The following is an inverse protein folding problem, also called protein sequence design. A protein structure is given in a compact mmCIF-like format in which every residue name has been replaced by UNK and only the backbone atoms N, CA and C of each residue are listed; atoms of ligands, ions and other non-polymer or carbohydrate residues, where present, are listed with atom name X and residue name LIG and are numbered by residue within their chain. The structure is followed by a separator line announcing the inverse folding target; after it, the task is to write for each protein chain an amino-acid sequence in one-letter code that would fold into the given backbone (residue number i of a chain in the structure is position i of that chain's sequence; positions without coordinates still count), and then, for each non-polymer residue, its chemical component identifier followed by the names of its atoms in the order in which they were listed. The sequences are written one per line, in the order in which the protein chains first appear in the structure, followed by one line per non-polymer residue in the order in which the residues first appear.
data_IF_370586862828
#
_entry.id   IF_370586862828
#
_cell.length_a   1.000
_cell.length_b   1.000
_cell.length_c   1.000
_cell.angle_alpha   90.00
_cell.angle_beta   90.00
_cell.angle_gamma   90.00
#
_symmetry.space_group_name_H-M   'P 1'
#
loop_
_entity.id
_entity.type
_entity.pdbx_description
1 polymer ?
#
# COMPACT_ATOMS: atom_id res chain seq x y z
N UNK A 1 -38.45 -47.95 30.25
CA UNK A 1 -38.02 -49.29 29.92
C UNK A 1 -36.70 -49.11 29.26
N UNK A 2 -35.76 -49.64 30.71
CA UNK A 2 -34.18 -49.72 30.03
C UNK A 2 -34.22 -51.37 29.29
N UNK A 3 -33.17 -51.54 28.94
CA UNK A 3 -32.04 -52.85 28.66
C UNK A 3 -30.97 -52.16 27.77
N UNK A 4 -29.41 -51.31 28.20
CA UNK A 4 -28.89 -52.45 28.10
C UNK A 4 -28.11 -53.23 27.39
N UNK A 5 -26.97 -52.58 26.26
CA UNK A 5 -25.65 -52.82 26.77
C UNK A 5 -25.22 -53.82 25.57
N UNK A 6 -23.81 -53.46 24.43
CA UNK A 6 -22.30 -54.34 24.95
C UNK A 6 -21.47 -53.81 24.17
N UNK A 7 -20.30 -52.97 24.49
CA UNK A 7 -19.11 -53.35 24.69
C UNK A 7 -18.38 -53.86 23.91
N UNK A 8 -17.43 -53.35 23.28
CA UNK A 8 -15.93 -53.88 22.51
C UNK A 8 -15.30 -53.18 21.26
N UNK A 9 -14.20 -52.49 21.19
CA UNK A 9 -12.66 -52.84 21.87
C UNK A 9 -12.37 -51.97 21.73
N UNK A 10 -11.00 -51.43 22.44
CA UNK A 10 -10.07 -50.62 22.85
C UNK A 10 -9.30 -51.04 22.14
N UNK A 11 -8.31 -50.04 20.92
CA UNK A 11 -6.93 -50.47 20.64
C UNK A 11 -6.47 -49.44 20.97
N UNK A 12 -5.74 -49.45 22.20
CA UNK A 12 -4.76 -47.84 22.38
C UNK A 12 -3.29 -48.50 21.80
N UNK A 13 -2.53 -47.80 20.75
CA UNK A 13 -1.48 -47.85 20.40
C UNK A 13 -0.96 -47.01 21.22
N UNK A 14 0.35 -47.59 22.83
CA UNK A 14 1.01 -46.51 22.82
C UNK A 14 2.00 -46.43 22.23
N UNK A 15 2.52 -45.58 21.36
CA UNK A 15 4.11 -44.91 21.07
C UNK A 15 4.85 -44.90 21.81
N UNK A 16 5.61 -45.46 22.58
CA UNK A 16 6.69 -44.96 23.35
C UNK A 16 7.68 -44.61 22.57
N UNK A 17 8.12 -43.04 23.14
CA UNK A 17 8.60 -41.87 22.40
C UNK A 17 9.90 -42.08 23.61
N UNK A 18 11.01 -42.59 23.20
CA UNK A 18 11.96 -42.52 23.61
C UNK A 18 12.69 -41.31 23.73
N UNK A 19 13.50 -40.32 24.40
CA UNK A 19 13.96 -38.91 24.21
C UNK A 19 15.20 -39.04 23.69
N UNK A 20 15.46 -39.03 23.02
CA UNK A 20 17.60 -38.79 22.71
C UNK A 20 17.92 -37.25 23.36
N UNK A 21 18.23 -37.81 24.28
CA UNK A 21 19.56 -36.69 24.78
C UNK A 21 20.42 -36.20 23.99
N UNK A 22 20.60 -35.29 22.90
CA UNK A 22 21.53 -34.68 22.13
C UNK A 22 22.02 -33.81 23.72
N UNK A 23 23.60 -34.74 23.68
CA UNK A 23 24.89 -33.75 24.11
C UNK A 23 25.52 -33.13 23.05
N UNK A 24 25.47 -31.62 23.10
CA UNK A 24 26.33 -30.56 22.31
C UNK A 24 28.00 -31.18 22.44
N UNK A 25 28.18 -31.34 20.49
CA UNK A 25 29.50 -31.37 20.74
C UNK A 25 30.74 -30.25 21.07
N UNK A 26 31.51 -30.54 21.64
CA UNK A 26 32.40 -29.77 22.07
C UNK A 26 32.96 -29.36 20.59
N UNK A 27 32.72 -28.09 20.20
CA UNK A 27 33.30 -27.47 18.92
C UNK A 27 34.83 -26.86 19.52
N UNK A 28 35.96 -27.14 19.77
CA UNK A 28 36.96 -27.16 19.61
C UNK A 28 37.29 -26.20 19.23
N UNK A 29 37.48 -24.46 19.45
CA UNK A 29 37.76 -23.19 18.41
C UNK A 29 39.24 -23.49 17.95
N UNK A 30 39.41 -24.10 16.50
CA UNK A 30 40.73 -23.99 16.10
C UNK A 30 40.82 -22.78 14.92
N UNK A 31 41.40 -21.59 15.75
CA UNK A 31 41.19 -20.19 14.64
C UNK A 31 42.64 -20.82 13.80
N UNK A 32 42.53 -20.82 12.33
CA UNK A 32 43.21 -20.39 11.41
C UNK A 32 42.69 -19.61 10.59
N UNK A 33 43.85 -19.01 10.21
CA UNK A 33 43.43 -17.27 9.20
C UNK A 33 43.34 -17.69 7.98
N UNK A 34 43.29 -16.96 7.29
CA UNK A 34 43.20 -16.72 5.56
C UNK A 34 43.08 -17.61 4.41
N UNK A 35 42.23 -17.12 3.66
CA UNK A 35 42.12 -17.49 2.81
C UNK A 35 40.72 -16.24 1.98
N UNK A 36 41.63 -14.92 0.86
CA UNK A 36 40.72 -13.83 0.74
C UNK A 36 40.16 -14.55 -0.51
N UNK A 37 38.86 -13.65 -0.48
CA UNK A 37 38.74 -13.46 -1.61
C UNK A 37 37.90 -14.29 -3.19
N UNK A 38 37.22 -14.70 -3.04
CA UNK A 38 35.89 -14.62 -3.96
C UNK A 38 34.38 -14.89 -3.94
N UNK A 39 34.21 -14.26 -3.08
CA UNK A 39 32.98 -14.43 -2.84
C UNK A 39 32.13 -12.96 -4.27
N UNK A 40 31.60 -13.97 -5.44
CA UNK A 40 31.52 -13.89 -6.54
C UNK A 40 30.33 -12.40 -6.72
N UNK A 41 31.09 -11.50 -7.43
CA UNK A 41 30.65 -10.15 -7.26
C UNK A 41 29.11 -10.14 -8.39
N UNK A 42 28.33 -10.93 -8.68
CA UNK A 42 27.21 -11.66 -9.17
C UNK A 42 26.41 -11.83 -8.37
N UNK A 43 26.77 -12.37 -6.99
CA UNK A 43 25.18 -12.70 -6.46
C UNK A 43 24.83 -11.25 -5.79
N UNK A 44 25.47 -10.03 -5.59
CA UNK A 44 24.83 -8.89 -5.21
C UNK A 44 24.38 -7.68 -6.03
N UNK A 45 24.65 -8.35 -7.16
CA UNK A 45 23.73 -7.47 -8.20
C UNK A 45 22.21 -7.76 -8.08
N UNK A 46 21.56 -9.31 -8.11
CA UNK A 46 19.78 -9.58 -7.93
C UNK A 46 19.18 -9.03 -7.46
N UNK A 47 20.42 -8.33 -5.97
CA UNK A 47 19.09 -7.68 -4.19
C UNK A 47 19.12 -5.92 -4.92
N UNK A 48 19.22 -5.27 -5.87
CA UNK A 48 19.08 -4.07 -6.38
C UNK A 48 17.89 -3.63 -6.72
N UNK A 49 16.77 -4.78 -7.55
CA UNK A 49 15.78 -4.36 -8.26
C UNK A 49 14.88 -4.61 -7.10
N UNK A 50 14.55 -5.29 -5.93
CA UNK A 50 13.65 -5.56 -5.11
C UNK A 50 13.26 -4.59 -4.00
N UNK A 51 14.52 -3.83 -3.63
CA UNK A 51 14.22 -2.35 -3.09
C UNK A 51 13.67 -0.82 -3.61
N UNK A 52 14.13 -1.02 -5.02
CA UNK A 52 13.78 0.05 -6.23
C UNK A 52 12.19 -0.15 -6.35
N UNK A 53 11.92 -1.06 -6.42
CA UNK A 53 10.31 -1.46 -6.44
C UNK A 53 9.12 -1.05 -5.42
N UNK A 54 9.80 -1.35 -4.34
CA UNK A 54 9.12 -1.19 -3.16
C UNK A 54 9.16 0.55 -2.71
N UNK A 55 10.29 1.40 -3.02
CA UNK A 55 10.29 3.05 -3.46
C UNK A 55 9.26 3.23 -3.76
N UNK A 56 9.12 2.41 -5.29
CA UNK A 56 7.62 3.29 -6.19
C UNK A 56 6.74 2.65 -5.81
N UNK A 57 6.31 2.04 -5.16
CA UNK A 57 5.35 1.56 -4.72
C UNK A 57 4.33 2.40 -3.51
N UNK A 58 5.66 3.14 -2.86
CA UNK A 58 5.39 3.71 -1.25
C UNK A 58 4.65 4.77 -1.85
N UNK A 59 4.89 5.33 -2.93
CA UNK A 59 4.05 6.42 -3.83
C UNK A 59 2.73 6.19 -4.05
N UNK A 60 2.26 5.43 -3.65
CA UNK A 60 0.50 5.16 -4.55
C UNK A 60 -0.06 5.72 -3.22
N UNK A 61 0.27 6.07 -1.96
CA UNK A 61 -0.37 6.74 -0.48
C UNK A 61 -1.17 7.96 -0.37
N UNK A 62 -2.10 8.11 -1.13
CA UNK A 62 -3.06 9.64 -1.04
C UNK A 62 -2.00 11.01 -0.95
N UNK A 63 -2.73 11.29 -1.99
CA UNK A 63 -2.18 12.91 -2.53
C UNK A 63 -2.86 13.52 -1.48
N UNK A 64 -2.40 13.84 -0.34
CA UNK A 64 -2.51 15.01 0.82
C UNK A 64 -2.15 15.97 0.06
N UNK A 65 -3.91 16.36 -0.30
CA UNK A 65 -3.69 17.79 -1.34
C UNK A 65 -4.77 17.77 -2.38
N UNK A 66 -4.98 16.47 -2.88
CA UNK A 66 -5.70 16.43 -3.86
C UNK A 66 -7.53 15.74 -3.51
N UNK A 67 -7.82 15.32 -2.35
CA UNK A 67 -8.99 15.28 -2.16
C UNK A 67 -10.27 16.61 -1.58
N UNK A 68 -10.89 16.42 -1.90
CA UNK A 68 -11.89 17.25 -1.44
C UNK A 68 -12.21 17.65 0.01
N UNK A 69 -12.21 16.62 0.63
CA UNK A 69 -12.48 16.57 2.26
C UNK A 69 -10.93 17.30 2.98
N UNK A 70 -9.90 16.68 2.50
CA UNK A 70 -8.62 17.14 3.25
C UNK A 70 -8.58 18.56 2.55
N UNK A 71 -9.00 19.70 1.41
CA UNK A 71 -8.82 20.89 0.57
C UNK A 71 -9.97 21.63 2.08
N UNK A 72 -11.24 20.99 2.18
CA UNK A 72 -12.27 21.53 3.04
C UNK A 72 -12.13 21.83 4.38
N UNK A 73 -11.48 21.05 4.94
CA UNK A 73 -10.89 20.99 6.49
C UNK A 73 -9.89 22.33 6.65
N UNK A 74 -8.99 22.40 5.26
CA UNK A 74 -7.75 22.99 5.73
C UNK A 74 -8.47 24.76 5.12
N UNK A 75 -9.18 25.06 4.67
CA UNK A 75 -10.08 26.41 4.81
C UNK A 75 -11.26 26.42 5.18
N UNK A 76 -11.21 25.48 6.20
CA UNK A 76 -12.51 25.46 7.19
C UNK A 76 -13.10 26.76 7.59
N UNK A 77 -12.45 27.74 7.73
CA UNK A 77 -12.74 29.05 7.91
C UNK A 77 -13.65 30.11 7.20
N UNK A 78 -13.09 29.75 5.97
CA UNK A 78 -13.31 30.59 4.78
C UNK A 78 -14.52 29.99 4.15
N UNK A 79 -14.43 28.81 4.18
CA UNK A 79 -15.92 28.30 3.92
C UNK A 79 -16.91 28.18 4.89
N UNK A 80 -16.61 28.93 6.40
CA UNK A 80 -17.82 28.87 7.14
C UNK A 80 -18.74 27.69 7.26
N UNK A 81 -17.02 26.37 7.32
CA UNK A 81 -18.01 24.71 7.89
C UNK A 81 -18.37 24.86 9.61
N UNK A 82 -19.81 24.82 9.50
CA UNK A 82 -20.02 23.95 10.90
C UNK A 82 -19.73 23.21 11.78
N UNK A 83 -19.13 23.14 13.05
CA UNK A 83 -19.16 22.06 13.83
C UNK A 83 -19.05 20.47 13.20
N UNK A 84 -20.39 20.98 12.93
CA UNK A 84 -20.77 19.07 12.66
C UNK A 84 -20.55 18.79 11.10
N UNK A 85 -20.04 19.86 10.00
CA UNK A 85 -19.57 19.94 8.59
C UNK A 85 -17.94 19.15 9.09
N UNK A 86 -17.25 19.93 10.10
CA UNK A 86 -15.90 19.66 10.39
C UNK A 86 -15.34 17.97 10.50
N UNK A 87 -17.07 17.54 11.68
CA UNK A 87 -16.39 16.38 12.17
C UNK A 87 -17.00 15.00 11.25
N UNK A 88 -18.07 15.67 10.26
CA UNK A 88 -18.42 14.37 9.18
C UNK A 88 -17.11 14.25 8.19
N UNK A 89 -16.14 15.47 7.77
CA UNK A 89 -15.07 15.18 7.07
C UNK A 89 -14.32 14.64 7.84
N UNK A 90 -13.90 14.69 8.91
CA UNK A 90 -12.80 14.16 9.58
C UNK A 90 -13.38 13.01 9.23
N UNK A 91 -14.17 12.12 9.83
CA UNK A 91 -14.78 10.99 9.91
C UNK A 91 -14.86 10.53 8.41
N UNK A 92 -15.45 10.81 7.13
CA UNK A 92 -15.61 10.68 5.89
C UNK A 92 -13.76 10.92 5.44
N UNK A 93 -12.99 11.44 6.06
CA UNK A 93 -11.36 10.93 5.72
C UNK A 93 -10.54 10.29 6.26
N UNK A 94 -11.32 9.44 7.52
CA UNK A 94 -10.48 8.82 8.10
C UNK A 94 -11.26 6.85 7.62
N UNK A 95 -12.44 7.23 7.12
CA UNK A 95 -12.75 6.30 6.40
C UNK A 95 -12.47 6.02 5.20
N UNK A 96 -12.32 6.34 4.90
CA UNK A 96 -11.77 6.81 3.50
C UNK A 96 -10.41 5.91 3.12
N UNK A 97 -9.39 6.69 4.48
CA UNK A 97 -7.99 6.49 4.47
C UNK A 97 -7.81 4.82 4.88
N UNK A 98 -8.95 4.54 5.76
CA UNK A 98 -8.92 2.93 6.12
C UNK A 98 -8.75 1.89 5.13
N UNK A 99 -10.15 2.63 4.44
CA UNK A 99 -10.56 1.35 3.12
C UNK A 99 -9.20 1.61 2.17
N UNK A 100 -8.69 2.98 1.85
CA UNK A 100 -7.26 3.30 0.63
C UNK A 100 -6.72 1.91 1.14
N UNK A 101 -5.92 2.03 2.57
CA UNK A 101 -5.30 0.85 2.70
C UNK A 101 -5.27 -0.36 2.91
N UNK A 102 -6.86 -1.11 3.19
CA UNK A 102 -7.02 -2.22 2.48
C UNK A 102 -6.96 -2.30 0.77
N UNK A 103 -7.60 -1.41 -0.07
CA UNK A 103 -7.21 -1.94 -1.13
C UNK A 103 -5.92 -1.75 -1.51
N UNK A 104 -5.44 -1.05 -1.17
CA UNK A 104 -3.62 -1.16 -1.41
C UNK A 104 -3.03 -2.35 -1.12
N UNK A 105 -3.34 -3.15 0.07
CA UNK A 105 -3.15 -4.42 0.61
C UNK A 105 -3.31 -5.38 -0.59
N UNK A 106 -4.63 -5.23 -0.58
CA UNK A 106 -5.28 -6.27 -1.53
C UNK A 106 -4.24 -6.06 -3.23
N UNK A 107 -3.99 -5.01 -3.20
CA UNK A 107 -3.34 -4.73 -4.66
C UNK A 107 -2.08 -5.56 -4.77
N UNK A 108 -1.68 -5.37 -3.14
CA UNK A 108 -0.10 -5.77 -3.15
C UNK A 108 0.20 -7.16 -3.12
N UNK A 109 -0.63 -8.25 -2.30
CA UNK A 109 -1.15 -9.37 -2.19
C UNK A 109 -0.95 -9.73 -3.70
N UNK A 110 -1.98 -9.23 -4.26
CA UNK A 110 -2.08 -9.20 -6.21
C UNK A 110 -1.01 -9.98 -6.83
N UNK A 111 -0.19 -8.16 -6.81
CA UNK A 111 1.04 -8.16 -7.21
C UNK A 111 2.14 -9.20 -6.93
N UNK A 112 2.22 -10.08 -5.85
CA UNK A 112 3.49 -10.34 -5.14
C UNK A 112 3.09 -11.98 -6.03
N UNK A 113 1.43 -12.10 -6.23
CA UNK A 113 1.27 -13.30 -6.67
C UNK A 113 1.49 -13.40 -8.44
N UNK A 114 1.60 -12.06 -8.95
CA UNK A 114 1.80 -12.52 -10.03
C UNK A 114 3.32 -12.20 -10.42
N UNK A 115 3.78 -11.54 -9.35
CA UNK A 115 5.35 -11.65 -9.15
C UNK A 115 6.06 -13.46 -8.98
N UNK A 116 5.40 -14.26 -8.37
CA UNK A 116 5.34 -15.88 -8.21
C UNK A 116 5.11 -16.10 -9.43
N UNK A 117 3.45 -16.23 -10.05
CA UNK A 117 3.93 -16.47 -11.31
C UNK A 117 4.26 -16.54 -12.76
N UNK A 118 5.29 -15.43 -12.36
CA UNK A 118 6.47 -14.85 -14.04
C UNK A 118 7.41 -16.11 -13.46
N UNK A 119 7.88 -16.63 -12.66
CA UNK A 119 8.97 -17.27 -11.86
C UNK A 119 8.56 -18.40 -12.24
N UNK A 120 7.54 -19.28 -12.67
CA UNK A 120 7.40 -20.59 -12.84
C UNK A 120 7.73 -21.11 -14.22
N UNK A 121 8.21 -22.33 -14.76
CA UNK A 121 8.90 -22.64 -15.51
C UNK A 121 7.70 -24.36 -15.91
N UNK A 122 6.86 -24.30 -16.95
CA UNK A 122 6.70 -23.45 -17.46
C UNK A 122 6.25 -22.16 -17.24
N UNK A 123 5.69 -20.86 -17.24
CA UNK A 123 4.75 -19.92 -16.99
C UNK A 123 3.37 -20.33 -17.65
N UNK A 124 2.74 -19.99 -16.64
CA UNK A 124 1.47 -20.30 -17.19
C UNK A 124 0.69 -18.65 -17.38
N UNK A 125 0.70 -18.92 -18.50
CA UNK A 125 0.07 -17.19 -19.44
C UNK A 125 -1.06 -17.05 -18.98
N UNK A 126 -2.69 -18.18 -18.80
CA UNK A 126 -3.79 -17.89 -17.97
C UNK A 126 -3.70 -17.46 -17.11
N UNK A 127 -3.28 -17.62 -16.02
CA UNK A 127 -2.97 -17.11 -14.73
C UNK A 127 -2.60 -16.04 -14.54
N UNK A 128 -1.53 -15.75 -15.50
CA UNK A 128 -0.70 -14.12 -15.81
C UNK A 128 -1.67 -13.12 -15.62
N UNK A 129 -2.71 -13.62 -16.78
CA UNK A 129 -3.30 -12.89 -17.96
C UNK A 129 -4.51 -12.41 -16.55
N UNK A 130 -5.04 -13.47 -15.94
CA UNK A 130 -6.06 -13.15 -14.39
C UNK A 130 -5.61 -12.61 -13.87
N UNK A 131 -4.76 -12.52 -13.06
CA UNK A 131 -4.21 -11.80 -11.99
C UNK A 131 -3.44 -10.28 -12.47
N UNK A 132 -2.89 -10.29 -14.02
CA UNK A 132 -3.34 -8.88 -14.26
C UNK A 132 -4.23 -7.88 -14.01
N UNK A 133 -5.49 -8.38 -14.91
CA UNK A 133 -7.07 -8.17 -14.82
C UNK A 133 -7.39 -7.72 -13.59
N UNK A 134 -7.16 -8.26 -12.40
CA UNK A 134 -7.46 -8.32 -10.93
C UNK A 134 -6.65 -6.95 -10.80
N UNK A 135 -5.42 -7.26 -10.85
CA UNK A 135 -4.76 -6.07 -9.88
C UNK A 135 -5.11 -4.60 -10.70
N UNK A 136 -5.77 -4.37 -12.09
CA UNK A 136 -6.19 -3.32 -12.74
C UNK A 136 -7.57 -2.95 -11.86
N UNK A 137 -7.88 -4.25 -12.03
CA UNK A 137 -9.56 -3.98 -11.37
C UNK A 137 -9.27 -3.10 -9.70
N UNK A 138 -9.05 -4.17 -9.32
CA UNK A 138 -8.19 -3.50 -8.06
C UNK A 138 -7.63 -1.86 -7.91
N UNK A 139 -7.29 -1.31 -9.17
CA UNK A 139 -6.84 -0.14 -9.13
C UNK A 139 -7.96 1.15 -9.71
N UNK A 140 -8.47 0.29 -10.43
CA UNK A 140 -10.02 1.25 -10.39
C UNK A 140 -11.09 1.36 -9.95
N UNK A 141 -10.87 0.08 -8.78
CA UNK A 141 -12.42 0.37 -7.65
C UNK A 141 -11.98 1.28 -6.89
N UNK A 142 -10.27 1.27 -6.85
CA UNK A 142 -9.64 2.21 -5.40
C UNK A 142 -10.31 3.39 -5.94
N UNK A 143 -9.74 3.69 -7.03
CA UNK A 143 -10.06 5.59 -8.55
C UNK A 143 -11.27 5.79 -8.05
N UNK A 144 -12.53 4.64 -8.31
CA UNK A 144 -14.05 4.92 -8.04
C UNK A 144 -14.30 5.16 -6.61
N UNK A 145 -13.71 4.81 -5.86
CA UNK A 145 -13.91 4.78 -4.12
C UNK A 145 -13.56 6.54 -3.75
N UNK A 146 -12.64 6.75 -4.26
CA UNK A 146 -11.69 8.12 -4.21
C UNK A 146 -13.19 9.35 -4.22
N UNK A 147 -13.42 9.12 -5.93
CA UNK A 147 -14.37 9.68 -6.18
C UNK A 147 -15.70 9.96 -5.67
N UNK A 148 -16.60 8.80 -5.47
CA UNK A 148 -16.94 8.38 -4.52
C UNK A 148 -17.46 9.37 -3.00
N UNK A 149 -16.18 9.05 -2.36
CA UNK A 149 -15.45 9.81 -0.98
C UNK A 149 -15.78 11.49 -1.32
N UNK A 150 -15.05 11.70 -2.97
CA UNK A 150 -15.21 13.49 -3.16
C UNK A 150 -16.30 13.79 -3.33
N UNK A 151 -17.53 13.38 -4.25
CA UNK A 151 -18.70 13.67 -4.41
C UNK A 151 -19.59 13.36 -2.62
N UNK A 152 -19.46 12.46 -1.59
CA UNK A 152 -20.41 12.26 -0.55
C UNK A 152 -19.92 13.73 -0.25
N UNK A 153 -18.49 14.30 0.09
CA UNK A 153 -17.75 15.57 0.71
C UNK A 153 -18.23 16.66 0.34
N UNK A 154 -18.70 16.69 -0.99
CA UNK A 154 -19.16 18.23 -1.40
C UNK A 154 -20.91 17.66 -1.34
N UNK A 155 -21.68 17.06 -1.13
CA UNK A 155 -22.66 16.70 -0.67
C UNK A 155 -23.40 17.60 0.89
N UNK A 156 -22.18 17.51 1.46
CA UNK A 156 -22.02 18.07 2.54
C UNK A 156 -22.42 19.25 2.96
N UNK A 157 -21.71 20.11 1.59
CA UNK A 157 -21.08 21.86 1.50
C UNK A 157 -22.82 22.43 1.19
N UNK A 158 -23.16 23.54 1.56
CA UNK A 158 -24.39 24.19 1.01
C UNK A 158 -24.03 24.72 -0.48
N UNK A 159 -25.00 25.10 -1.42
CA UNK A 159 -24.69 25.27 -2.67
C UNK A 159 -23.55 26.87 -2.82
N UNK A 160 -23.35 27.54 -1.69
CA UNK A 160 -22.69 28.93 -1.48
C UNK A 160 -21.59 28.57 -1.29
N UNK A 161 -21.39 27.51 -0.15
CA UNK A 161 -19.71 26.68 0.44
C UNK A 161 -19.50 26.26 -0.86
N UNK A 162 -19.80 25.24 -1.84
CA UNK A 162 -19.79 24.43 -2.96
C UNK A 162 -19.27 25.92 -4.18
N UNK A 163 -19.49 26.76 -4.24
CA UNK A 163 -19.05 27.81 -5.37
C UNK A 163 -18.07 28.41 -4.91
N UNK A 164 -17.98 28.47 -3.08
CA UNK A 164 -16.22 29.12 -2.66
C UNK A 164 -15.26 28.43 -2.59
N UNK A 165 -15.99 27.08 -2.43
CA UNK A 165 -14.65 25.71 -2.60
C UNK A 165 -14.11 25.81 -4.05
N UNK A 166 -14.96 26.22 -5.26
CA UNK A 166 -14.51 26.24 -6.41
C UNK A 166 -13.52 27.14 -6.56
N UNK A 167 -14.00 28.37 -6.14
CA UNK A 167 -13.52 29.41 -6.10
C UNK A 167 -11.80 29.71 -5.50
N UNK A 168 -11.65 28.99 -4.36
CA UNK A 168 -10.42 28.51 -4.18
C UNK A 168 -9.71 27.46 -4.58
N UNK A 169 -10.47 26.55 -5.05
CA UNK A 169 -9.59 25.97 -5.66
C UNK A 169 -8.62 26.20 -6.91
N UNK A 170 -9.46 26.87 -7.88
CA UNK A 170 -9.03 27.71 -9.12
C UNK A 170 -8.30 28.80 -8.72
N UNK A 171 -8.10 29.69 -7.68
CA UNK A 171 -6.74 30.25 -7.12
C UNK A 171 -5.94 29.27 -6.97
N UNK A 172 -5.59 28.45 -6.33
CA UNK A 172 -4.56 27.48 -6.14
C UNK A 172 -3.79 27.39 -7.38
N UNK A 173 -4.77 27.06 -8.80
CA UNK A 173 -4.08 26.59 -10.04
C UNK A 173 -3.34 27.61 -10.51
N UNK A 174 -4.17 29.23 -9.98
CA UNK A 174 -3.87 30.17 -10.50
C UNK A 174 -1.94 30.28 -9.77
N UNK A 175 -1.77 30.20 -8.65
CA UNK A 175 -0.47 30.60 -7.63
C UNK A 175 0.29 29.49 -8.73
N UNK A 176 -0.09 28.15 -8.71
CA UNK A 176 1.00 27.30 -8.94
C UNK A 176 1.44 27.49 -10.38
N UNK A 177 1.10 28.23 -10.94
CA UNK A 177 1.04 28.27 -12.60
C UNK A 177 2.26 29.20 -13.40
N UNK A 178 2.51 30.52 -11.76
CA UNK A 178 3.10 31.65 -11.55
C UNK A 178 4.35 31.51 -11.30
N UNK A 179 4.47 30.45 -9.90
CA UNK A 179 6.16 29.86 -9.64
C UNK A 179 6.78 29.04 -10.85
N UNK A 180 6.02 28.60 -11.46
CA UNK A 180 7.08 27.73 -12.80
C UNK A 180 7.41 29.20 -13.64
N UNK A 181 6.20 29.96 -13.91
CA UNK A 181 6.60 30.44 -14.91
C UNK A 181 7.93 31.82 -14.38
N UNK A 182 7.93 32.20 -12.87
CA UNK A 182 9.10 33.25 -12.44
C UNK A 182 10.44 32.51 -12.31
N UNK A 183 10.01 31.23 -12.48
CA UNK A 183 11.60 30.32 -12.63
C UNK A 183 12.23 30.09 -14.03
N UNK A 184 11.68 31.02 -14.88
CA UNK A 184 12.11 31.12 -16.74
C UNK A 184 12.67 32.77 -16.57
N UNK A 185 12.98 32.92 -16.06
CA UNK A 185 14.11 34.30 -16.06
C UNK A 185 15.07 33.97 -17.20
N UNK A 186 14.90 34.62 -18.55
CA UNK A 186 16.34 34.77 -19.43
C UNK A 186 17.00 34.89 -18.86
N UNK A 187 18.59 33.77 -19.09
CA UNK A 187 19.88 34.46 -18.86
C UNK A 187 19.93 35.55 -19.67
N UNK A 188 20.42 36.56 -19.07
CA UNK A 188 20.45 37.82 -19.96
C UNK A 188 22.04 37.47 -19.98
N UNK A 189 22.29 36.75 -21.31
CA UNK A 189 23.53 36.67 -22.04
C UNK A 189 24.23 38.77 -21.82
N UNK A 190 24.83 38.53 -20.70
CA UNK A 190 26.07 39.49 -20.55
C UNK A 190 26.82 39.93 -22.07
N UNK A 191 26.41 40.96 -22.88
CA UNK A 191 27.10 41.18 -24.36
C UNK A 191 28.09 42.28 -23.32
N UNK A 192 29.08 41.23 -23.42
CA UNK A 192 30.57 42.29 -23.47
C UNK A 192 30.93 42.04 -25.01
#
# INVERSE_FOLDING_TARGET
MRVKGVLGGLALMLGLTMPVAAAPPDIAATAHPQAGRSMDRSAMQGHRHFGGWQRHMRHGHARRGRSVIGFALRHRQELSLTPQQVETFKKLGMDSRRAAIRAAADRRVAQLDLMSLRQSDPVDMGRVEAKVREIERLRADSRLADIRTDEQAKAQLTPEQREKLKGLVAARWQHRGQDTRRSEVPLAMDKQ
#
